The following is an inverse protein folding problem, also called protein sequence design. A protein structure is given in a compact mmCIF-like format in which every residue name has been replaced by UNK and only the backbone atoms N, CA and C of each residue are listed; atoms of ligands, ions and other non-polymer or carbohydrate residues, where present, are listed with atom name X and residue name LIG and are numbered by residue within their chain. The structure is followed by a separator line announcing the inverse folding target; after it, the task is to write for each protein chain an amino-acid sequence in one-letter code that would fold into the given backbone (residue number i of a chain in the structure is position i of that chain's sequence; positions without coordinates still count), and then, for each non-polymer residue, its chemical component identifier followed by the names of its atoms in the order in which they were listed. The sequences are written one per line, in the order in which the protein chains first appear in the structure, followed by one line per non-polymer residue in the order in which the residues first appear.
data_IF_566908925890
#
_entry.id   IF_566908925890
#
_cell.length_a   1.000
_cell.length_b   1.000
_cell.length_c   1.000
_cell.angle_alpha   90.00
_cell.angle_beta   90.00
_cell.angle_gamma   90.00
#
_symmetry.space_group_name_H-M   'P 1'
#
loop_
_entity.id
_entity.type
_entity.pdbx_description
1 polymer ?
#
# COMPACT_ATOMS: atom_id res chain seq x y z
N UNK A 1 -12.82 5.10 -12.90
CA UNK A 1 -11.12 4.46 -13.44
C UNK A 1 -10.25 5.54 -12.70
N UNK A 2 -9.64 5.18 -11.93
CA UNK A 2 -8.68 6.17 -11.13
C UNK A 2 -7.64 5.85 -12.00
N UNK A 3 -6.83 7.37 -11.84
CA UNK A 3 -5.97 7.50 -13.02
C UNK A 3 -4.36 7.41 -11.57
N UNK A 4 -3.26 6.78 -11.86
CA UNK A 4 -2.13 6.30 -11.49
C UNK A 4 -1.38 8.04 -11.12
N UNK A 5 -2.01 8.87 -9.93
CA UNK A 5 -0.86 9.97 -10.43
C UNK A 5 0.57 10.19 -9.84
N UNK A 6 1.28 9.93 -10.89
CA UNK A 6 2.71 9.92 -10.82
C UNK A 6 3.17 11.16 -10.96
N UNK A 7 2.74 11.91 -9.35
CA UNK A 7 3.49 13.38 -9.44
C UNK A 7 4.52 13.93 -9.61
N UNK A 8 5.57 14.05 -10.38
CA UNK A 8 7.26 14.24 -10.58
C UNK A 8 7.96 12.70 -10.02
N UNK A 9 7.13 12.02 -9.72
CA UNK A 9 7.96 10.73 -9.52
C UNK A 9 8.33 9.53 -10.79
N UNK A 10 9.27 8.99 -11.72
CA UNK A 10 9.66 8.34 -12.27
C UNK A 10 8.72 7.13 -11.61
N UNK A 11 7.99 6.49 -13.47
CA UNK A 11 6.97 5.05 -13.15
C UNK A 11 7.75 3.91 -12.57
N UNK A 12 7.41 3.57 -11.74
CA UNK A 12 7.97 2.12 -11.13
C UNK A 12 8.11 0.89 -12.15
N UNK A 13 8.97 0.08 -11.76
CA UNK A 13 9.01 -1.29 -12.60
C UNK A 13 7.62 -1.82 -11.79
N UNK A 14 7.03 -2.46 -12.99
CA UNK A 14 6.03 -3.36 -12.81
C UNK A 14 6.06 -4.47 -13.42
N UNK A 15 5.59 -5.40 -12.90
CA UNK A 15 6.39 -6.82 -13.19
C UNK A 15 4.90 -7.87 -12.77
N UNK A 16 3.99 -8.39 -13.53
CA UNK A 16 3.04 -8.99 -13.57
C UNK A 16 2.12 -8.23 -12.26
N UNK A 17 2.11 -7.12 -12.35
CA UNK A 17 0.98 -6.22 -11.42
C UNK A 17 1.96 -6.00 -10.10
N UNK A 18 2.35 -6.53 -9.54
CA UNK A 18 3.52 -6.64 -8.58
C UNK A 18 4.38 -4.78 -9.04
N UNK A 19 4.48 -3.93 -7.91
CA UNK A 19 5.36 -2.52 -8.32
C UNK A 19 6.68 -2.54 -7.18
N UNK A 20 7.73 -2.03 -7.88
CA UNK A 20 8.94 -2.20 -7.37
C UNK A 20 8.78 -2.91 -6.15
N UNK A 21 8.84 -2.56 -4.55
CA UNK A 21 9.79 -3.42 -3.38
C UNK A 21 8.78 -4.65 -3.34
N UNK A 22 7.52 -4.67 -4.20
CA UNK A 22 6.69 -5.88 -3.51
C UNK A 22 6.95 -7.11 -4.49
N UNK A 23 7.66 -6.64 -5.59
CA UNK A 23 8.46 -7.65 -6.72
C UNK A 23 9.99 -8.84 -5.89
N UNK A 24 10.38 -7.73 -5.02
CA UNK A 24 11.38 -8.54 -4.36
C UNK A 24 11.11 -9.23 -3.41
N UNK A 25 9.97 -9.19 -2.36
CA UNK A 25 8.85 -9.79 -1.74
C UNK A 25 8.62 -11.22 -2.47
N UNK A 26 7.91 -11.30 -3.30
CA UNK A 26 7.34 -12.22 -4.70
C UNK A 26 8.80 -13.07 -5.04
N UNK A 27 9.36 -12.44 -5.36
CA UNK A 27 10.57 -13.44 -5.47
C UNK A 27 10.91 -14.17 -4.31
N UNK A 28 11.06 -13.56 -3.27
CA UNK A 28 11.58 -14.05 -2.10
C UNK A 28 10.23 -15.21 -1.60
N UNK A 29 9.32 -14.74 -1.56
CA UNK A 29 8.42 -16.09 -1.25
C UNK A 29 8.13 -17.01 -2.23
N UNK A 30 8.71 -17.12 -3.81
CA UNK A 30 8.55 -17.81 -4.95
C UNK A 30 9.60 -18.79 -4.72
N UNK A 31 10.59 -18.20 -4.31
CA UNK A 31 12.13 -18.85 -4.27
C UNK A 31 12.06 -19.77 -2.74
N UNK A 32 11.74 -19.10 -1.62
CA UNK A 32 11.61 -20.31 -0.40
C UNK A 32 10.38 -20.79 -0.63
N UNK A 33 9.15 -20.78 -1.20
CA UNK A 33 7.78 -21.36 -1.29
C UNK A 33 8.33 -23.41 -2.09
N UNK A 34 9.58 -22.62 -3.02
CA UNK A 34 9.91 -23.64 -3.95
C UNK A 34 11.19 -24.81 -3.29
N UNK A 35 11.99 -24.20 -2.37
CA UNK A 35 12.33 -25.23 -1.10
C UNK A 35 11.52 -25.59 -0.28
N UNK A 36 10.64 -24.73 0.23
CA UNK A 36 9.73 -25.50 1.60
C UNK A 36 8.57 -26.42 0.55
N UNK A 37 8.05 -26.45 -0.75
CA UNK A 37 7.85 -27.44 -1.31
C UNK A 37 8.91 -29.14 -1.35
N UNK A 38 10.28 -28.37 -2.02
CA UNK A 38 10.85 -30.01 -1.87
C UNK A 38 11.28 -30.45 -0.75
N UNK A 39 11.61 -29.60 0.83
CA UNK A 39 11.71 -30.30 1.94
C UNK A 39 10.33 -30.63 2.18
N UNK A 40 9.36 -30.89 2.04
CA UNK A 40 8.19 -30.82 2.90
C UNK A 40 7.67 -32.06 1.23
N UNK A 41 7.91 -32.07 0.41
CA UNK A 41 7.87 -33.63 -0.40
C UNK A 41 8.24 -34.75 0.40
N UNK A 42 9.34 -34.88 1.26
CA UNK A 42 9.35 -35.79 2.03
C UNK A 42 8.55 -36.65 2.49
N UNK A 43 7.46 -35.63 3.19
CA UNK A 43 6.28 -36.11 3.37
C UNK A 43 5.17 -36.94 2.48
N UNK A 44 5.76 -37.00 0.98
CA UNK A 44 5.03 -37.21 0.20
C UNK A 44 4.18 -36.23 -0.58
N UNK A 45 2.91 -36.73 -0.99
CA UNK A 45 2.19 -35.61 -2.21
C UNK A 45 1.51 -34.33 -0.99
N UNK A 46 1.16 -34.78 -0.24
CA UNK A 46 0.69 -34.03 0.75
C UNK A 46 1.22 -32.80 1.25
N UNK A 47 2.53 -33.17 1.55
CA UNK A 47 3.37 -32.27 2.14
C UNK A 47 3.65 -31.02 0.96
N UNK A 48 4.15 -31.80 0.16
CA UNK A 48 4.65 -30.74 -1.39
C UNK A 48 3.03 -30.10 -2.15
N UNK A 49 2.08 -30.37 -1.23
CA UNK A 49 0.94 -29.59 -1.63
C UNK A 49 0.49 -28.41 -0.85
N UNK A 50 1.03 -28.51 0.48
CA UNK A 50 1.17 -27.70 1.33
C UNK A 50 1.82 -26.80 1.21
N UNK A 51 2.94 -26.86 0.70
CA UNK A 51 4.08 -25.76 0.43
C UNK A 51 3.66 -25.00 -0.70
N UNK A 52 3.09 -25.22 -1.69
CA UNK A 52 2.47 -25.13 -2.78
C UNK A 52 1.07 -24.20 -2.32
N UNK A 53 0.65 -24.70 -1.71
CA UNK A 53 -0.59 -23.70 -0.84
C UNK A 53 -0.42 -22.53 -0.32
N UNK A 54 0.81 -22.49 0.76
CA UNK A 54 1.15 -21.80 1.80
C UNK A 54 1.69 -20.72 0.59
N UNK A 55 2.53 -21.19 -0.28
CA UNK A 55 3.62 -20.15 -1.30
C UNK A 55 2.35 -19.36 -2.33
N UNK A 56 1.72 -20.08 -2.52
CA UNK A 56 0.37 -19.52 -3.22
C UNK A 56 -0.45 -18.54 -2.56
N UNK A 57 -0.65 -18.84 -1.28
CA UNK A 57 -1.82 -17.95 -0.20
C UNK A 57 -0.22 -16.58 0.43
N UNK A 58 0.88 -16.62 0.34
CA UNK A 58 1.95 -16.03 0.68
C UNK A 58 2.25 -15.09 -0.85
N UNK A 59 2.08 -15.41 -2.19
CA UNK A 59 2.18 -14.42 -3.02
C UNK A 59 0.79 -13.69 -2.88
N UNK A 60 -0.38 -13.93 -2.63
CA UNK A 60 -1.64 -13.52 -2.85
C UNK A 60 -1.78 -12.14 -1.43
N UNK A 61 -0.94 -12.43 -0.39
CA UNK A 61 -1.01 -11.24 0.24
C UNK A 61 0.29 -10.44 0.11
N UNK A 62 1.08 -10.61 -0.78
CA UNK A 62 1.51 -9.61 -0.89
C UNK A 62 1.19 -8.99 -2.26
N UNK A 63 -0.17 -9.45 -3.10
CA UNK A 63 -0.57 -8.22 -3.94
C UNK A 63 -1.82 -7.68 -2.92
N UNK A 64 -2.29 -8.52 -2.13
CA UNK A 64 -3.35 -7.77 -1.05
C UNK A 64 -2.50 -6.24 -0.35
N UNK A 65 -1.32 -6.68 -0.07
CA UNK A 65 -0.58 -5.97 0.68
C UNK A 65 -0.24 -4.47 0.05
N UNK A 66 0.02 -4.99 -0.98
CA UNK A 66 0.59 -3.77 -1.92
C UNK A 66 -0.85 -2.71 -2.33
N UNK A 67 -1.93 -3.46 -3.01
CA UNK A 67 -3.21 -3.22 -3.02
C UNK A 67 -3.75 -1.96 -1.56
N UNK A 68 -3.31 -2.50 -0.56
CA UNK A 68 -3.83 -1.98 0.94
C UNK A 68 -2.97 -0.58 1.12
N UNK A 69 -1.34 -0.65 1.13
CA UNK A 69 -0.34 -0.01 1.71
C UNK A 69 0.52 1.23 0.24
N UNK A 70 0.09 0.57 -0.50
CA UNK A 70 0.86 1.36 -1.86
C UNK A 70 2.22 1.00 -1.92
N UNK A 71 3.05 1.78 -2.84
CA UNK A 71 4.32 1.07 -3.13
C UNK A 71 5.39 2.18 -2.01
N UNK A 72 4.79 3.45 -1.64
CA UNK A 72 5.63 4.56 -1.32
C UNK A 72 4.97 4.53 0.59
N UNK A 73 5.88 4.37 1.55
CA UNK A 73 5.23 4.96 2.71
C UNK A 73 4.80 6.56 3.30
N UNK A 74 3.65 6.74 3.74
CA UNK A 74 3.31 7.89 3.71
C UNK A 74 4.25 8.48 5.16
N UNK A 75 4.68 9.34 4.97
CA UNK A 75 5.79 10.17 6.15
C UNK A 75 4.17 10.80 7.16
N UNK A 76 3.84 10.37 8.26
CA UNK A 76 2.97 10.89 9.14
C UNK A 76 3.79 11.49 9.87
N UNK A 77 2.72 13.06 9.24
CA UNK A 77 3.05 14.41 10.07
C UNK A 77 2.57 14.67 11.09
N UNK A 78 2.50 13.77 12.71
CA UNK A 78 1.60 14.56 13.18
C UNK A 78 2.12 16.05 14.13
N UNK A 79 3.08 15.99 14.46
CA UNK A 79 3.73 17.30 14.55
C UNK A 79 3.97 18.59 14.16
N UNK A 80 3.39 18.82 12.67
CA UNK A 80 3.11 19.75 11.87
C UNK A 80 2.41 20.54 11.49
N UNK A 81 2.22 21.66 11.57
CA UNK A 81 1.18 22.71 11.02
C UNK A 81 1.42 22.52 9.15
N UNK A 82 0.15 21.74 8.52
CA UNK A 82 -0.53 21.64 7.22
C UNK A 82 -1.24 23.73 7.13
N UNK A 83 -0.47 24.26 6.55
CA UNK A 83 -1.06 25.33 5.99
C UNK A 83 -1.56 24.82 4.71
N UNK A 84 -3.09 25.21 4.29
CA UNK A 84 -3.63 24.84 3.30
C UNK A 84 -3.94 26.25 2.62
N UNK A 85 -4.38 26.61 1.65
CA UNK A 85 -4.51 27.63 0.83
C UNK A 85 -5.96 27.74 0.62
N UNK A 86 -7.00 28.21 1.89
CA UNK A 86 -8.13 28.94 1.64
C UNK A 86 -9.11 28.62 0.20
N UNK A 87 -9.03 27.36 0.18
CA UNK A 87 -9.48 27.13 -1.63
C UNK A 87 -11.29 26.70 -1.56
N UNK A 88 -12.24 26.78 -0.47
CA UNK A 88 -13.38 26.20 -0.60
C UNK A 88 -13.96 27.70 -0.11
N UNK A 89 -14.64 28.23 -1.23
CA UNK A 89 -15.53 29.55 -1.37
C UNK A 89 -16.99 28.88 -1.05
N UNK A 90 -17.13 28.67 0.21
CA UNK A 90 -18.43 28.70 1.26
C UNK A 90 -18.91 29.79 1.91
N UNK A 91 -19.34 30.66 1.39
CA UNK A 91 -20.19 31.97 1.62
C UNK A 91 -20.97 31.67 3.02
N UNK A 92 -21.70 30.58 2.86
CA UNK A 92 -22.62 30.28 4.01
C UNK A 92 -21.63 29.82 5.81
N UNK A 93 -20.53 29.60 5.59
CA UNK A 93 -19.87 29.04 7.13
C UNK A 93 -18.64 30.44 7.52
N UNK A 94 -18.83 31.01 6.46
CA UNK A 94 -18.22 32.33 6.69
C UNK A 94 -18.84 33.63 7.45
N UNK A 95 -19.91 33.32 6.85
CA UNK A 95 -20.83 34.50 7.83
C UNK A 95 -21.06 34.10 9.36
N UNK A 96 -21.25 33.13 9.61
CA UNK A 96 -21.18 33.15 11.53
C UNK A 96 -20.15 32.72 12.20
N UNK A 97 -18.85 34.01 11.83
CA UNK A 97 -18.21 34.11 12.60
C UNK A 97 -18.05 35.30 13.14
N UNK A 98 -18.77 36.57 12.46
CA UNK A 98 -18.66 37.95 12.69
C UNK A 98 -19.86 38.47 14.13
N UNK A 99 -20.03 37.40 14.48
CA UNK A 99 -21.09 37.41 15.68
C UNK A 99 -20.59 38.05 17.05
N UNK A 100 -19.25 37.43 17.57
CA UNK A 100 -18.65 37.62 18.47
C UNK A 100 -17.64 39.29 18.67
N UNK A 101 -18.40 40.23 19.01
CA UNK A 101 -18.25 41.40 19.37
C UNK A 101 -17.20 41.10 20.59
N UNK A 102 -16.15 41.23 20.83
CA UNK A 102 -15.38 41.65 22.44
C UNK A 102 -15.76 43.05 22.40
N UNK A 103 -16.26 43.55 23.49
CA UNK A 103 -16.48 44.78 23.95
C UNK A 103 -14.90 44.75 24.80
N UNK A 104 -13.76 45.41 24.68
CA UNK A 104 -12.91 46.03 25.36
C UNK A 104 -13.06 47.43 25.28
#
# INVERSE_FOLDING_TARGET
MGFYLYKGLKKPLVFFGLKGKYIFYAVGVIGGGVISALVLSKFGLLGSLLGLAVTAGGVYLIFRRQDKYGLYDKTKNFDQILIFPKRLHNNKLLKNGNNKKTSL
#
